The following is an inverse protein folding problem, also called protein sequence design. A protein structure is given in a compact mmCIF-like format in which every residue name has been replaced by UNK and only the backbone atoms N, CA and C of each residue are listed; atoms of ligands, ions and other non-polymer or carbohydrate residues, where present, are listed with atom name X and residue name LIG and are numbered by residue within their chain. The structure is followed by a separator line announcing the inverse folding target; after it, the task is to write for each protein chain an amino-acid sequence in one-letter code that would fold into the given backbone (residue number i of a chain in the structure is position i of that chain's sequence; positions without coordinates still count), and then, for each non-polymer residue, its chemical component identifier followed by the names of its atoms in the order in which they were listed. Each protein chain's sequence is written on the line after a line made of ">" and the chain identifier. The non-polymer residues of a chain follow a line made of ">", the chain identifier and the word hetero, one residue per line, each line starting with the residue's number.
data_IF_046566272849
#
_entry.id   IF_046566272849
#
_cell.length_a   1.000
_cell.length_b   1.000
_cell.length_c   1.000
_cell.angle_alpha   90.00
_cell.angle_beta   90.00
_cell.angle_gamma   90.00
#
_symmetry.space_group_name_H-M   'P 1'
#
loop_
_entity.id
_entity.type
_entity.pdbx_description
1 polymer ?
#
# COMPACT_ATOMS: atom_id res chain seq x y z
N UNK A 1 7.01 -11.85 -3.76
CA UNK A 1 7.78 -11.05 -2.79
C UNK A 1 7.53 -10.67 -1.94
N UNK A 2 7.77 -10.32 -0.81
CA UNK A 2 7.33 -9.29 0.36
C UNK A 2 7.53 -7.64 0.38
N UNK A 3 6.18 -7.63 0.71
CA UNK A 3 5.51 -5.96 1.65
C UNK A 3 5.20 -5.89 2.63
N UNK A 4 5.53 -5.13 2.79
CA UNK A 4 5.26 -4.90 4.15
C UNK A 4 3.91 -3.67 4.34
N UNK A 5 2.83 -3.78 5.50
CA UNK A 5 1.57 -3.19 5.64
C UNK A 5 1.52 -2.94 7.08
N UNK A 6 1.54 -1.91 7.48
CA UNK A 6 0.99 -1.52 8.71
C UNK A 6 -0.09 -0.26 9.29
N UNK A 7 -0.30 0.13 9.94
CA UNK A 7 -1.97 1.00 10.53
C UNK A 7 -2.59 0.38 10.74
N UNK A 8 -3.64 1.10 10.22
CA UNK A 8 -5.10 0.77 10.29
C UNK A 8 -5.83 -0.32 9.40
N UNK A 9 -5.15 -1.66 9.09
CA UNK A 9 -6.11 -2.75 8.19
C UNK A 9 -6.23 -3.61 9.07
N UNK A 10 -6.56 -4.68 8.87
CA UNK A 10 -7.03 -5.93 9.49
C UNK A 10 -6.46 -6.79 10.27
N UNK A 11 -5.07 -7.19 9.18
CA UNK A 11 -3.81 -7.54 9.40
C UNK A 11 -2.42 -6.95 9.13
N UNK A 12 -1.78 -5.89 10.20
CA UNK A 12 -0.84 -5.55 9.61
C UNK A 12 0.53 -5.87 10.10
N UNK A 13 1.46 -5.93 8.94
CA UNK A 13 2.80 -6.90 9.07
C UNK A 13 3.35 -6.90 8.03
N UNK A 14 4.30 -8.44 7.46
CA UNK A 14 5.07 -8.60 6.79
C UNK A 14 4.37 -9.54 5.49
N UNK A 15 4.04 -9.25 4.55
CA UNK A 15 3.16 -10.60 3.83
C UNK A 15 3.80 -11.13 2.68
N UNK A 16 3.75 -11.77 1.85
CA UNK A 16 4.06 -12.65 0.83
C UNK A 16 2.66 -12.41 -0.37
N UNK A 17 3.22 -11.73 -1.09
CA UNK A 17 2.39 -11.46 -2.56
C UNK A 17 3.01 -11.79 -3.60
N UNK A 18 2.05 -12.14 -4.93
CA UNK A 18 2.77 -11.98 -6.16
C UNK A 18 2.99 -11.27 -6.44
N UNK A 19 3.77 -11.11 -7.55
CA UNK A 19 4.35 -9.95 -8.64
C UNK A 19 3.37 -9.43 -9.08
N UNK A 20 3.48 -8.36 -9.64
CA UNK A 20 2.12 -7.94 -10.53
C UNK A 20 0.93 -7.61 -9.93
N UNK A 21 0.37 -7.90 -8.48
CA UNK A 21 -0.60 -7.17 -7.74
C UNK A 21 -1.06 -5.99 -7.67
N UNK A 22 -2.20 -5.45 -7.78
CA UNK A 22 -2.22 -4.32 -7.53
C UNK A 22 -2.50 -3.63 -5.81
N UNK A 23 -2.79 -2.27 -5.63
CA UNK A 23 -3.44 -2.12 -4.39
C UNK A 23 -4.40 -2.89 -3.98
N UNK A 24 -5.33 -2.73 -4.81
CA UNK A 24 -6.93 -3.04 -4.23
C UNK A 24 -6.67 -4.64 -3.72
N UNK A 25 -5.64 -5.16 -4.78
CA UNK A 25 -5.65 -6.57 -4.18
C UNK A 25 -4.71 -6.97 -2.96
N UNK A 26 -3.66 -5.88 -2.78
CA UNK A 26 -2.94 -5.93 -1.34
C UNK A 26 -3.77 -5.61 0.07
N UNK A 27 -4.60 -4.56 -0.04
CA UNK A 27 -5.60 -4.37 0.61
C UNK A 27 -6.66 -5.53 1.08
N UNK A 28 -7.05 -6.03 0.24
CA UNK A 28 -7.75 -7.22 0.29
C UNK A 28 -6.89 -7.81 1.49
N UNK A 29 -5.72 -8.45 0.79
CA UNK A 29 -5.28 -9.83 1.78
C UNK A 29 -4.59 -9.18 2.98
N UNK A 30 -4.89 -7.61 3.50
CA UNK A 30 -4.42 -7.33 4.70
C UNK A 30 -5.96 -7.48 5.46
N UNK A 31 -6.55 -8.02 4.60
CA UNK A 31 -8.20 -7.41 5.48
C UNK A 31 -8.69 -6.72 5.34
N UNK A 32 -8.66 -5.53 5.04
CA UNK A 32 -8.76 -4.14 4.29
C UNK A 32 -8.71 -3.43 5.14
N UNK A 33 -8.78 -1.64 4.98
CA UNK A 33 -8.67 -0.41 5.99
C UNK A 33 -9.77 -0.73 7.24
N UNK A 34 -9.33 -0.39 7.97
CA UNK A 34 -10.40 -0.42 9.41
C UNK A 34 -10.91 0.90 9.52
N UNK A 35 -11.88 0.52 10.05
CA UNK A 35 -12.90 2.08 10.60
C UNK A 35 -11.70 3.01 11.08
N UNK A 36 -11.97 3.93 10.57
CA UNK A 36 -10.62 5.87 11.17
C UNK A 36 -9.83 5.33 10.14
N UNK A 37 -9.15 4.47 9.59
CA UNK A 37 -8.80 5.00 8.41
C UNK A 37 -8.38 5.69 7.26
N UNK A 38 -7.05 6.62 7.29
CA UNK A 38 -7.32 7.89 6.35
C UNK A 38 -6.95 7.36 4.74
N UNK A 39 -7.78 7.51 4.32
CA UNK A 39 -7.30 6.70 2.53
C UNK A 39 -7.18 7.67 1.79
N UNK A 40 -7.21 8.95 2.36
CA UNK A 40 -7.09 9.68 1.29
C UNK A 40 -5.30 9.98 1.15
N UNK A 41 -4.61 9.78 2.50
CA UNK A 41 -2.80 9.79 2.84
C UNK A 41 -2.60 8.64 3.28
N UNK A 42 -2.64 7.41 2.20
CA UNK A 42 -1.79 6.07 2.17
C UNK A 42 -0.10 6.25 1.60
N UNK A 43 0.73 5.99 2.56
CA UNK A 43 1.84 6.62 2.05
C UNK A 43 2.44 5.22 1.73
N UNK A 44 3.62 5.51 0.96
CA UNK A 44 3.90 4.27 0.48
C UNK A 44 5.65 4.15 0.31
N UNK A 45 6.63 3.92 0.70
CA UNK A 45 7.96 4.08 1.13
C UNK A 45 8.61 2.50 -0.01
N UNK A 46 9.56 2.84 -0.75
CA UNK A 46 10.35 2.13 -1.85
C UNK A 46 11.58 2.41 -1.40
N UNK A 47 11.89 0.80 -1.52
CA UNK A 47 13.32 0.44 -0.63
C UNK A 47 14.17 0.22 -2.12
N UNK A 48 15.55 1.11 -1.97
CA UNK A 48 16.48 0.85 -3.60
C UNK A 48 17.76 0.61 -2.83
N UNK A 49 18.11 -0.77 -2.99
CA UNK A 49 19.63 -0.89 -2.46
C UNK A 49 20.47 -0.24 -2.23
N UNK A 50 20.97 0.70 -3.22
CA UNK A 50 21.67 1.65 -3.56
C UNK A 50 21.61 3.21 -3.56
N UNK A 51 20.70 3.34 -2.49
CA UNK A 51 20.15 4.52 -2.41
C UNK A 51 19.98 5.23 -0.94
N UNK A 52 20.31 6.35 -0.34
CA UNK A 52 20.30 7.30 0.53
C UNK A 52 19.12 7.00 1.33
N UNK A 53 18.14 6.75 1.12
CA UNK A 53 16.62 7.00 1.74
C UNK A 53 15.77 6.27 0.95
N UNK A 54 14.63 6.22 1.11
CA UNK A 54 13.32 5.78 0.38
C UNK A 54 12.52 7.03 -0.31
N UNK A 55 12.09 6.45 -1.60
CA UNK A 55 10.97 7.57 -1.68
C UNK A 55 9.32 7.10 -1.18
N UNK A 56 9.29 8.38 -1.15
CA UNK A 56 7.77 8.17 -0.53
C UNK A 56 6.43 8.90 -1.44
N UNK A 57 5.40 7.87 -1.80
CA UNK A 57 4.49 8.32 -2.67
C UNK A 57 3.16 8.91 -1.51
N UNK A 58 2.44 9.37 -1.42
CA UNK A 58 1.41 9.50 -1.05
C UNK A 58 0.01 9.05 -2.06
N UNK A 59 -0.19 8.45 -1.83
CA UNK A 59 -2.08 7.87 -2.42
C UNK A 59 -3.51 7.44 -2.07
N UNK A 60 -4.10 8.77 -2.91
CA UNK A 60 -5.28 8.96 -2.35
C UNK A 60 -5.97 7.53 -2.90
N UNK A 61 -6.75 6.57 -2.42
CA UNK A 61 -7.00 5.68 -2.48
C UNK A 61 -8.80 5.78 -2.23
N UNK A 62 -9.14 6.95 -2.06
CA UNK A 62 -10.67 7.28 -1.79
C UNK A 62 -11.43 7.62 -3.54
N UNK A 63 -10.48 7.84 -4.48
CA UNK A 63 -11.05 7.46 -5.39
C UNK A 63 -11.28 5.75 -6.28
N UNK A 64 -10.45 5.07 -5.81
CA UNK A 64 -10.91 3.77 -6.20
C UNK A 64 -12.19 3.34 -5.52
N UNK A 65 -12.61 3.79 -4.30
CA UNK A 65 -13.35 2.94 -3.23
C UNK A 65 -14.67 3.62 -4.28
N UNK A 66 -14.86 4.85 -4.27
CA UNK A 66 -15.85 5.57 -5.13
C UNK A 66 -16.77 5.12 -6.47
N UNK A 67 -15.35 5.58 -6.96
CA UNK A 67 -15.29 5.22 -8.68
C UNK A 67 -14.71 4.19 -9.69
N UNK A 68 -14.04 3.36 -8.77
CA UNK A 68 -13.43 2.06 -9.23
C UNK A 68 -12.14 2.53 -9.80
N UNK A 69 -11.39 4.12 -10.09
CA UNK A 69 -10.53 4.73 -10.46
C UNK A 69 -9.40 4.21 -10.04
N UNK A 70 -8.61 3.55 -10.57
CA UNK A 70 -7.02 3.19 -10.43
C UNK A 70 -6.07 4.36 -10.89
N UNK A 71 -5.94 5.09 -11.29
CA UNK A 71 -5.35 6.13 -11.74
C UNK A 71 -4.12 6.38 -10.89
N UNK A 72 -4.22 6.44 -10.05
CA UNK A 72 -3.12 6.58 -8.63
C UNK A 72 -2.58 5.29 -8.54
N UNK A 73 -3.01 4.59 -8.88
CA UNK A 73 -2.27 2.92 -8.32
C UNK A 73 -0.64 2.92 -8.61
N UNK A 74 0.22 2.94 -8.48
CA UNK A 74 1.61 2.87 -8.51
C UNK A 74 2.23 1.06 -8.77
N UNK A 75 2.95 1.18 -9.41
CA UNK A 75 3.46 -0.55 -9.10
C UNK A 75 4.61 -1.12 -7.80
N UNK A 76 3.94 -1.97 -7.27
CA UNK A 76 4.14 -2.54 -5.76
C UNK A 76 5.41 -3.13 -6.62
N UNK A 77 6.77 -3.14 -5.88
CA UNK A 77 8.28 -3.14 -5.98
C UNK A 77 8.70 -4.07 -4.19
N UNK A 78 9.11 -5.11 -4.48
CA UNK A 78 9.62 -6.00 -3.66
C UNK A 78 10.40 -4.97 -2.41
N UNK A 79 9.80 -5.50 -0.89
CA UNK A 79 10.15 -4.58 0.18
C UNK A 79 9.63 -3.22 0.35
N UNK A 80 8.52 -2.68 -0.61
CA UNK A 80 7.82 -1.64 -0.41
C UNK A 80 6.91 -2.03 1.17
N UNK A 81 6.62 -0.33 1.44
CA UNK A 81 6.47 -0.31 2.97
C UNK A 81 4.63 0.60 2.82
N UNK A 82 4.00 0.14 2.77
CA UNK A 82 2.63 0.85 2.73
C UNK A 82 2.20 1.57 4.29
N UNK A 83 1.62 2.65 4.84
CA UNK A 83 1.58 2.93 5.91
C UNK A 83 0.18 3.70 5.57
N UNK A 84 -1.08 3.26 6.54
CA UNK A 84 -2.83 3.45 6.55
C UNK A 84 -2.37 4.30 7.34
N UNK A 85 -2.61 5.45 7.92
CA UNK A 85 -2.57 6.13 9.36
C UNK A 85 -4.68 5.90 9.36
#
# INVERSE_FOLDING_TARGET
>A
MYVNVWGHVGNPGRILVDEGIDLATLFSLTGGPQKGANLKKIQVYHEYPNKQGNIVHVIDFTDFIKTGDRSNFIAIQPNDTFIIK
#
